data_IF_063552860845
#
_entry.id   IF_063552860845
#
_cell.length_a   1.000
_cell.length_b   1.000
_cell.length_c   1.000
_cell.angle_alpha   90.00
_cell.angle_beta   90.00
_cell.angle_gamma   90.00
#
_symmetry.space_group_name_H-M   'P 1'
#
loop_
_entity.id
_entity.type
_entity.pdbx_description
1 polymer ?
#
# COMPACT_ATOMS: atom_id res chain seq x y z
N UNK A 1 32.61 -6.36 16.86
CA UNK A 1 31.92 -5.98 15.93
C UNK A 1 31.15 -6.32 14.86
N UNK A 2 29.66 -5.54 14.74
CA UNK A 2 28.60 -6.04 13.40
C UNK A 2 28.43 -4.35 13.03
N UNK A 3 28.81 -4.54 11.79
CA UNK A 3 28.11 -3.58 10.94
C UNK A 3 27.15 -3.76 10.40
N UNK A 4 25.90 -3.12 10.27
CA UNK A 4 24.78 -3.25 10.13
C UNK A 4 24.90 -2.33 8.98
N UNK A 5 24.98 -2.38 7.65
CA UNK A 5 24.91 -1.46 6.74
C UNK A 5 23.44 -1.08 6.58
N UNK A 6 22.96 0.04 6.31
CA UNK A 6 22.01 0.22 6.07
C UNK A 6 21.71 1.05 4.03
N UNK A 7 21.01 -0.44 3.70
CA UNK A 7 20.67 0.03 2.42
C UNK A 7 19.19 0.59 2.27
N UNK A 8 19.13 1.70 1.93
CA UNK A 8 18.18 2.84 1.76
C UNK A 8 16.89 1.71 0.56
N UNK A 9 16.13 1.15 0.32
CA UNK A 9 14.87 0.83 -0.05
C UNK A 9 14.00 1.79 -0.58
N UNK A 10 14.09 2.84 -1.77
CA UNK A 10 13.27 3.48 -2.37
C UNK A 10 12.06 2.85 -2.79
N UNK A 11 11.21 2.81 -1.58
CA UNK A 11 9.50 2.66 -2.20
C UNK A 11 9.18 3.30 -3.25
N UNK A 12 9.36 3.16 -4.49
CA UNK A 12 7.98 3.85 -5.08
C UNK A 12 7.01 3.45 -5.28
N UNK A 13 6.07 4.22 -4.95
CA UNK A 13 4.79 3.83 -4.93
C UNK A 13 4.25 4.41 -6.53
N UNK A 14 3.61 3.08 -7.15
CA UNK A 14 3.05 3.28 -8.53
C UNK A 14 1.75 3.22 -7.92
N UNK A 15 0.94 4.04 -8.37
CA UNK A 15 -0.50 4.41 -8.14
C UNK A 15 -1.22 4.11 -9.84
N UNK A 16 -1.03 2.70 -9.96
CA UNK A 16 -1.83 2.20 -10.85
C UNK A 16 -3.66 2.26 -11.39
N UNK A 17 -3.92 2.38 -11.98
CA UNK A 17 -5.41 2.65 -12.13
C UNK A 17 -6.25 1.93 -12.78
N UNK A 18 -7.01 1.37 -12.32
CA UNK A 18 -8.23 0.40 -12.89
C UNK A 18 -8.39 -0.84 -12.25
N UNK A 19 -9.62 -0.77 -11.72
CA UNK A 19 -10.71 -1.50 -10.77
C UNK A 19 -11.92 -1.10 -10.67
N UNK A 20 -12.67 -2.17 -11.60
CA UNK A 20 -14.01 -1.96 -12.03
C UNK A 20 -14.83 -2.04 -11.08
N UNK A 21 -15.75 -1.34 -10.78
CA UNK A 21 -16.72 -0.93 -9.47
C UNK A 21 -18.19 -1.63 -9.55
N UNK A 22 -18.01 -3.09 -10.17
CA UNK A 22 -19.82 -3.71 -10.16
C UNK A 22 -19.89 -4.60 -9.68
N UNK A 23 -20.55 -4.80 -7.96
CA UNK A 23 -21.36 -6.26 -7.48
C UNK A 23 -20.39 -6.47 -6.42
N UNK A 24 -20.68 -5.94 -5.25
CA UNK A 24 -20.94 -6.71 -3.80
C UNK A 24 -21.78 -5.25 -2.65
N UNK A 25 -22.53 -6.22 -1.84
CA UNK A 25 -23.68 -5.67 -1.50
C UNK A 25 -23.43 -4.32 -0.05
N UNK A 26 -23.79 -3.47 -0.50
CA UNK A 26 -24.00 -1.74 0.24
C UNK A 26 -23.92 -2.02 1.94
N UNK A 27 -23.05 -2.60 3.11
CA UNK A 27 -23.32 -2.74 4.19
C UNK A 27 -21.59 -1.92 5.02
N UNK A 28 -21.59 -0.96 4.10
CA UNK A 28 -20.52 0.12 4.86
C UNK A 28 -21.36 0.62 5.87
N UNK A 29 -21.12 0.10 7.15
CA UNK A 29 -21.25 1.09 8.45
C UNK A 29 -20.17 2.78 7.87
N UNK A 30 -21.25 3.48 8.03
CA UNK A 30 -20.64 4.71 7.71
C UNK A 30 -19.46 5.22 9.13
N UNK A 31 -18.37 4.95 8.84
CA UNK A 31 -17.66 6.10 9.60
C UNK A 31 -17.60 7.10 9.38
N UNK A 32 -18.58 7.82 9.97
CA UNK A 32 -19.11 9.07 10.44
C UNK A 32 -17.26 9.64 10.93
N UNK A 33 -16.80 10.60 9.82
CA UNK A 33 -16.05 11.46 10.04
C UNK A 33 -16.27 12.82 10.60
N UNK A 34 -16.88 12.59 12.16
CA UNK A 34 -17.92 13.53 12.48
C UNK A 34 -16.89 13.24 14.17
N UNK A 35 -15.87 13.77 14.47
CA UNK A 35 -15.51 14.09 15.88
C UNK A 35 -14.15 13.38 16.18
N UNK A 36 -13.28 13.37 14.92
CA UNK A 36 -12.40 13.96 15.56
C UNK A 36 -12.63 14.76 17.21
N UNK A 37 -12.18 14.67 18.14
CA UNK A 37 -12.23 15.74 18.84
C UNK A 37 -11.35 17.07 18.16
N UNK A 38 -12.56 18.25 17.99
CA UNK A 38 -10.99 19.05 17.73
C UNK A 38 -10.54 19.14 18.64
N UNK A 39 -9.04 19.49 18.79
CA UNK A 39 -8.38 19.87 19.26
C UNK A 39 -8.74 21.44 19.48
N UNK A 40 -9.48 21.34 20.45
CA UNK A 40 -10.10 23.21 20.96
C UNK A 40 -8.70 23.67 21.23
N UNK A 41 -7.67 24.40 20.35
CA UNK A 41 -6.51 24.79 20.28
C UNK A 41 -6.62 25.36 22.05
N UNK A 42 -6.16 25.06 23.33
CA UNK A 42 -6.00 26.38 23.74
C UNK A 42 -5.26 27.45 23.19
N UNK A 43 -6.29 28.39 23.26
CA UNK A 43 -5.94 29.71 23.35
C UNK A 43 -5.06 30.21 24.20
N UNK A 44 -3.63 29.74 24.17
CA UNK A 44 -2.51 30.29 25.12
C UNK A 44 -2.67 31.71 24.80
N UNK A 45 -3.23 32.32 25.42
CA UNK A 45 -3.62 34.10 25.60
C UNK A 45 -1.67 34.39 25.63
N UNK A 46 -0.77 33.81 26.11
CA UNK A 46 0.52 34.84 26.39
C UNK A 46 0.86 34.82 24.39
N UNK A 47 1.21 35.67 24.26
CA UNK A 47 1.66 35.91 23.22
C UNK A 47 3.52 35.91 22.94
N UNK A 48 4.24 35.91 24.49
CA UNK A 48 4.98 35.22 24.20
C UNK A 48 5.13 33.72 24.39
N UNK A 49 4.23 32.84 24.50
CA UNK A 49 4.41 31.09 24.51
C UNK A 49 3.92 30.98 23.31
N UNK A 50 2.85 31.79 22.26
CA UNK A 50 2.74 31.24 20.66
C UNK A 50 4.41 31.18 20.33
N UNK A 51 5.00 32.31 20.03
CA UNK A 51 6.12 33.14 19.58
C UNK A 51 7.37 31.93 20.22
N UNK A 52 7.45 31.39 21.20
CA UNK A 52 8.36 30.04 21.72
C UNK A 52 7.69 29.08 21.03
N UNK A 53 6.86 28.35 20.74
CA UNK A 53 6.00 27.42 19.96
C UNK A 53 6.74 27.44 18.30
N UNK A 54 6.19 28.20 18.08
CA UNK A 54 6.19 28.38 16.68
C UNK A 54 7.98 28.21 16.15
N UNK A 55 8.78 28.63 16.97
CA UNK A 55 10.36 28.62 16.95
C UNK A 55 11.04 27.59 17.66
N UNK A 56 10.57 26.66 18.14
CA UNK A 56 10.87 25.21 18.72
C UNK A 56 9.98 24.21 17.28
N UNK A 57 9.21 24.62 16.60
CA UNK A 57 8.69 23.48 15.79
C UNK A 57 9.49 24.18 14.33
N UNK A 58 9.80 25.32 13.75
CA UNK A 58 11.02 25.52 12.92
C UNK A 58 11.90 24.95 13.23
N UNK A 59 12.68 24.94 14.44
CA UNK A 59 14.28 24.87 14.90
C UNK A 59 14.34 23.26 14.60
N UNK A 60 13.22 22.19 15.06
CA UNK A 60 13.16 20.77 15.48
C UNK A 60 13.82 20.41 16.58
N UNK A 61 13.63 21.76 17.58
CA UNK A 61 14.61 22.07 18.89
C UNK A 61 13.38 21.63 20.15
N UNK A 62 13.37 20.18 20.35
CA UNK A 62 12.05 19.87 21.54
C UNK A 62 13.23 20.69 23.07
N UNK A 63 12.28 21.56 23.50
CA UNK A 63 13.21 22.00 24.47
C UNK A 63 13.24 20.54 25.62
N UNK A 64 14.49 20.60 26.10
CA UNK A 64 14.82 19.47 27.36
C UNK A 64 14.06 19.46 28.42
N UNK A 65 13.58 18.13 28.48
CA UNK A 65 12.43 18.21 29.60
C UNK A 65 12.42 18.86 30.64
N UNK A 66 13.65 19.20 31.32
CA UNK A 66 14.52 20.00 32.41
C UNK A 66 14.03 21.51 32.38
N UNK A 67 14.18 22.00 31.38
CA UNK A 67 14.34 23.44 31.20
C UNK A 67 12.82 23.58 31.15
N UNK A 68 11.88 23.06 30.20
CA UNK A 68 10.47 23.13 30.35
C UNK A 68 9.95 23.20 32.04
N UNK A 69 9.97 22.27 32.94
CA UNK A 69 9.36 22.11 34.23
C UNK A 69 10.03 23.65 34.99
N UNK A 70 11.57 23.70 34.98
CA UNK A 70 12.02 25.01 35.41
C UNK A 70 11.34 26.34 34.98
N UNK A 71 11.02 26.35 33.79
CA UNK A 71 9.72 27.35 33.15
C UNK A 71 8.44 27.83 33.78
N UNK A 72 8.08 26.25 33.99
CA UNK A 72 6.57 26.59 34.79
C UNK A 72 6.62 26.62 36.28
N UNK A 73 7.68 26.07 36.78
CA UNK A 73 7.68 26.39 38.12
C UNK A 73 8.01 27.98 38.04
N UNK A 74 8.46 28.67 37.70
CA UNK A 74 9.08 30.20 37.72
C UNK A 74 7.88 30.63 37.85
N UNK A 75 6.83 30.36 36.51
CA UNK A 75 5.48 30.87 36.26
C UNK A 75 4.91 30.62 37.57
N UNK A 76 4.87 29.64 38.02
CA UNK A 76 4.03 29.40 39.16
C UNK A 76 4.10 30.28 40.33
N UNK A 77 5.40 30.05 40.97
CA UNK A 77 5.91 31.33 41.51
C UNK A 77 5.31 32.80 41.56
N UNK A 78 5.62 33.19 40.31
CA UNK A 78 5.05 34.25 40.12
C UNK A 78 3.98 35.15 40.11
N UNK A 79 3.11 33.85 39.40
CA UNK A 79 2.01 33.75 39.91
C UNK A 79 0.83 33.21 41.41
N UNK A 80 1.72 33.51 42.62
CA UNK A 80 1.75 33.78 43.74
C UNK A 80 1.15 32.23 43.88
N UNK A 81 1.46 31.14 42.94
CA UNK A 81 0.99 29.44 43.51
C UNK A 81 2.07 29.03 43.64
N UNK A 82 1.76 28.34 44.89
CA UNK A 82 2.84 27.21 45.47
C UNK A 82 3.75 25.80 44.40
N UNK A 83 5.22 25.83 44.59
CA UNK A 83 6.10 25.19 44.12
C UNK A 83 5.06 23.65 44.12
N UNK A 84 5.04 22.79 42.60
CA UNK A 84 4.43 21.78 42.17
C UNK A 84 5.61 20.83 42.68
N UNK A 85 5.48 20.43 43.95
CA UNK A 85 6.38 18.97 44.49
C UNK A 85 5.73 17.95 43.81
N UNK A 86 6.32 17.36 42.79
CA UNK A 86 5.87 16.14 41.89
C UNK A 86 6.72 14.96 42.54
N UNK A 87 5.90 14.09 43.65
CA UNK A 87 7.05 13.04 44.27
C UNK A 87 7.23 11.64 43.14
N UNK A 88 8.08 11.73 42.51
CA UNK A 88 7.79 10.44 41.78
C UNK A 88 8.60 9.04 42.11
N UNK A 89 8.81 9.26 43.50
CA UNK A 89 9.05 8.52 44.39
C UNK A 89 7.66 7.49 44.46
N UNK A 90 6.54 7.80 44.42
CA UNK A 90 4.68 7.57 44.94
C UNK A 90 4.73 7.25 43.64
N UNK A 91 5.02 6.06 43.10
CA UNK A 91 4.70 5.15 42.40
C UNK A 91 3.48 4.72 43.35
N UNK A 92 1.99 5.00 42.82
CA UNK A 92 0.84 4.72 43.04
C UNK A 92 0.57 3.29 42.40
N UNK A 93 0.99 2.02 43.63
CA UNK A 93 1.20 0.83 42.83
C UNK A 93 -0.36 0.32 43.50
N UNK A 94 -1.03 0.81 43.75
CA UNK A 94 -2.62 0.33 43.64
C UNK A 94 -3.15 1.32 42.82
N UNK A 95 -3.45 0.11 40.97
CA UNK A 95 -4.60 -0.31 40.73
C UNK A 95 -4.07 -1.47 40.07
N UNK A 96 -4.07 -2.67 40.77
CA UNK A 96 -4.96 -4.29 40.46
C UNK A 96 -4.52 -4.89 39.59
N UNK A 97 -3.92 -5.87 39.96
CA UNK A 97 -4.07 -7.44 38.99
C UNK A 97 -5.01 -7.74 37.95
N UNK A 98 -6.30 -6.98 37.83
CA UNK A 98 -7.13 -6.70 37.00
C UNK A 98 -6.63 -6.15 35.92
N UNK A 99 -6.06 -4.60 35.99
CA UNK A 99 -5.93 -3.68 35.00
C UNK A 99 -4.35 -4.60 34.23
N UNK A 100 -3.46 -5.20 34.83
CA UNK A 100 -2.54 -5.83 34.21
C UNK A 100 -3.11 -7.31 33.22
N UNK A 101 -4.40 -7.93 33.93
CA UNK A 101 -4.67 -9.36 33.16
C UNK A 101 -5.55 -8.34 31.64
N UNK A 102 -6.03 -6.94 32.12
CA UNK A 102 -6.75 -6.55 30.80
C UNK A 102 -5.49 -6.38 30.12
N UNK A 103 -4.36 -5.93 30.22
CA UNK A 103 -3.14 -5.45 29.57
C UNK A 103 -2.97 -6.53 28.64
N UNK A 104 -2.82 -7.82 29.46
CA UNK A 104 -2.08 -8.73 28.64
C UNK A 104 -3.36 -9.22 27.83
N UNK A 105 -4.19 -9.62 27.81
CA UNK A 105 -5.38 -9.70 27.10
C UNK A 105 -5.85 -9.13 26.08
N UNK A 106 -5.36 -7.40 26.15
CA UNK A 106 -5.20 -7.01 24.68
C UNK A 106 -3.79 -6.87 23.93
N UNK A 107 -2.56 -7.33 24.58
CA UNK A 107 -1.43 -7.89 24.18
C UNK A 107 -1.60 -9.27 23.32
N UNK A 108 -2.53 -9.84 23.66
CA UNK A 108 -2.65 -11.77 23.29
C UNK A 108 -3.29 -11.27 22.13
N UNK A 109 -4.71 -10.35 22.15
CA UNK A 109 -5.39 -10.27 20.99
C UNK A 109 -4.65 -9.12 19.97
N UNK A 110 -4.10 -8.34 20.24
CA UNK A 110 -3.02 -7.32 19.14
C UNK A 110 -2.01 -8.80 18.54
N UNK A 111 -1.19 -9.63 19.41
CA UNK A 111 -0.01 -10.89 18.57
C UNK A 111 -1.13 -11.67 17.87
N UNK A 112 -2.14 -11.73 18.26
CA UNK A 112 -3.29 -12.79 17.07
C UNK A 112 -3.60 -11.61 16.24
N UNK A 113 -3.72 -11.23 16.30
CA UNK A 113 -4.46 -9.83 14.98
C UNK A 113 -3.73 -9.33 14.36
N UNK A 114 -1.80 -9.28 14.45
CA UNK A 114 -0.57 -9.58 13.84
C UNK A 114 -0.25 -10.22 13.28
N UNK A 115 -0.46 -11.95 13.76
CA UNK A 115 -0.05 -12.65 12.86
C UNK A 115 -1.23 -13.45 11.82
N UNK A 116 -2.32 -13.25 12.22
CA UNK A 116 -3.65 -12.66 10.80
C UNK A 116 -3.22 -12.18 9.87
N UNK A 117 -2.83 -11.02 10.19
CA UNK A 117 -2.76 -9.81 8.97
C UNK A 117 -1.22 -10.39 8.21
N UNK A 118 -0.28 -10.91 9.07
CA UNK A 118 0.86 -11.29 8.31
C UNK A 118 0.45 -12.54 7.44
N UNK A 119 0.10 -13.51 8.08
CA UNK A 119 -1.31 -14.08 7.19
C UNK A 119 -1.67 -14.15 6.16
N UNK A 120 -2.55 -13.10 6.07
CA UNK A 120 -3.33 -13.18 5.25
C UNK A 120 -2.16 -12.29 4.14
N UNK A 121 -1.42 -11.57 4.51
CA UNK A 121 -0.31 -10.97 3.39
C UNK A 121 0.41 -11.95 2.60
N UNK A 122 1.10 -12.52 3.61
CA UNK A 122 1.18 -14.14 2.67
C UNK A 122 0.77 -14.59 1.87
N UNK A 123 -0.63 -15.01 2.21
CA UNK A 123 -1.90 -15.84 1.39
C UNK A 123 -2.03 -14.97 0.43
N UNK A 124 -1.94 -13.67 0.23
CA UNK A 124 -2.35 -12.83 -0.42
C UNK A 124 -1.53 -12.67 -2.03
N UNK A 125 0.16 -12.11 -1.50
CA UNK A 125 1.50 -13.18 -2.17
C UNK A 125 1.68 -14.04 -2.67
N UNK A 126 1.15 -15.27 -2.30
CA UNK A 126 0.77 -16.40 -2.81
C UNK A 126 0.12 -16.38 -4.04
N UNK A 127 -0.82 -16.22 -3.51
CA UNK A 127 -2.21 -16.23 -4.54
C UNK A 127 -1.84 -15.11 -5.62
N UNK A 128 -1.19 -13.93 -5.81
CA UNK A 128 -0.80 -13.33 -7.02
C UNK A 128 0.20 -13.62 -7.57
N UNK A 129 1.43 -14.50 -7.25
CA UNK A 129 2.58 -15.34 -8.00
C UNK A 129 1.73 -16.02 -8.54
N UNK A 130 1.00 -17.43 -7.56
CA UNK A 130 0.06 -18.10 -8.30
C UNK A 130 -0.77 -17.96 -9.65
N UNK A 131 -1.37 -16.65 -9.64
CA UNK A 131 -1.92 -15.94 -10.63
C UNK A 131 -1.05 -15.79 -11.91
N UNK A 132 0.02 -15.13 -11.54
CA UNK A 132 1.01 -14.47 -12.63
C UNK A 132 1.42 -16.11 -13.11
N UNK A 133 2.20 -16.64 -12.61
CA UNK A 133 2.91 -18.07 -13.20
C UNK A 133 1.43 -18.68 -14.23
N UNK A 134 -0.03 -18.23 -13.77
CA UNK A 134 -0.77 -19.40 -14.37
C UNK A 134 -0.85 -18.88 -15.78
N UNK A 135 -0.82 -17.16 -15.81
CA UNK A 135 -1.28 -16.02 -16.56
C UNK A 135 0.05 -16.33 -18.26
N UNK A 136 1.02 -16.62 -17.57
CA UNK A 136 2.42 -17.09 -18.04
C UNK A 136 2.11 -18.12 -18.67
N UNK A 137 2.20 -19.29 -17.84
CA UNK A 137 2.04 -20.51 -18.72
C UNK A 137 0.80 -20.15 -20.01
N UNK A 138 -0.28 -19.63 -19.50
CA UNK A 138 -1.28 -19.79 -20.42
C UNK A 138 -0.76 -18.90 -21.87
N UNK A 139 -0.05 -17.88 -21.32
CA UNK A 139 0.31 -17.00 -22.48
C UNK A 139 1.47 -17.79 -23.21
N UNK A 140 2.53 -18.43 -22.60
CA UNK A 140 2.78 -19.22 -23.65
C UNK A 140 2.90 -20.53 -24.08
N UNK A 141 1.42 -21.15 -23.62
CA UNK A 141 1.04 -22.34 -24.55
C UNK A 141 1.07 -21.56 -26.02
N UNK A 142 -0.83 -20.01 -25.11
CA UNK A 142 -1.22 -20.05 -26.63
C UNK A 142 -0.59 -19.32 -27.77
N UNK A 143 0.67 -18.49 -27.14
CA UNK A 143 2.43 -18.50 -28.48
C UNK A 143 2.51 -19.92 -29.15
N UNK A 144 2.60 -20.94 -28.25
CA UNK A 144 2.91 -21.85 -28.86
C UNK A 144 1.63 -22.72 -30.56
N UNK A 145 0.91 -22.61 -29.98
CA UNK A 145 -0.64 -22.74 -30.79
C UNK A 145 -0.72 -21.93 -32.00
N UNK A 146 -0.36 -20.54 -31.49
CA UNK A 146 -0.42 -19.29 -32.91
C UNK A 146 0.65 -20.21 -33.56
N UNK A 147 2.02 -20.26 -32.74
CA UNK A 147 2.65 -20.55 -33.66
C UNK A 147 3.20 -21.55 -35.06
N UNK A 148 2.08 -22.31 -34.38
CA UNK A 148 1.62 -24.21 -34.83
C UNK A 148 0.77 -23.47 -35.85
N UNK A 149 -0.22 -22.77 -35.84
CA UNK A 149 -1.44 -22.65 -36.83
C UNK A 149 -0.91 -21.86 -37.63
N UNK A 150 0.09 -21.17 -37.85
CA UNK A 150 0.75 -20.49 -38.40
C UNK A 150 1.78 -21.11 -39.79
N UNK A 151 2.47 -22.00 -38.73
CA UNK A 151 3.53 -22.75 -39.64
C UNK A 151 2.25 -23.71 -40.61
N UNK A 152 1.09 -24.35 -39.66
CA UNK A 152 0.26 -25.31 -40.58
C UNK A 152 -0.15 -24.15 -42.00
N UNK A 153 -0.91 -23.07 -41.63
CA UNK A 153 -1.53 -22.34 -42.92
C UNK A 153 -0.76 -22.32 -43.81
N UNK A 154 0.92 -21.83 -43.24
CA UNK A 154 1.79 -21.31 -44.95
C UNK A 154 2.20 -22.42 -45.29
N UNK A 155 2.00 -23.80 -44.84
CA UNK A 155 2.17 -24.94 -45.42
C UNK A 155 1.18 -25.48 -46.31
N UNK A 156 0.10 -24.92 -45.73
CA UNK A 156 -1.27 -25.48 -46.19
C UNK A 156 -1.32 -24.56 -48.03
N UNK A 157 -1.33 -23.26 -47.44
CA UNK A 157 -1.20 -22.36 -48.66
C UNK A 157 0.22 -22.47 -49.86
N UNK A 158 1.53 -22.99 -49.49
CA UNK A 158 2.26 -23.35 -50.40
C UNK A 158 1.83 -24.24 -51.12
N UNK A 159 1.33 -25.23 -50.90
CA UNK A 159 0.82 -26.90 -51.22
C UNK A 159 -0.75 -26.38 -52.29
N UNK A 160 -1.01 -25.19 -52.03
CA UNK A 160 -2.29 -24.96 -52.82
C UNK A 160 -1.45 -24.14 -53.81
N UNK A 161 -0.66 -23.14 -53.43
CA UNK A 161 0.05 -22.38 -54.85
C UNK A 161 1.00 -23.52 -55.92
N UNK A 162 1.94 -24.12 -55.07
CA UNK A 162 2.27 -25.00 -56.03
C UNK A 162 1.11 -26.30 -57.19
N UNK A 163 -0.30 -26.71 -56.50
CA UNK A 163 -0.96 -27.37 -57.32
C UNK A 163 -1.30 -26.10 -58.33
N UNK A 164 -1.93 -24.41 -58.02
CA UNK A 164 -2.77 -23.44 -59.03
C UNK A 164 -1.19 -23.91 -59.97
N UNK A 165 -0.09 -23.77 -59.83
CA UNK A 165 0.61 -23.46 -60.58
C UNK A 165 0.64 -24.58 -61.59
N UNK A 166 0.77 -26.06 -61.68
CA UNK A 166 0.77 -26.92 -62.22
C UNK A 166 -0.76 -26.78 -63.39
N UNK A 167 -2.01 -26.23 -62.44
CA UNK A 167 -3.10 -26.37 -62.86
C UNK A 167 -3.62 -25.28 -63.96
N UNK A 168 -3.73 -25.84 -65.26
CA UNK A 168 -3.74 -24.74 -66.66
C UNK A 168 -5.10 -24.32 -66.83
N UNK A 169 -6.22 -24.32 -65.45
CA UNK A 169 -7.31 -24.31 -65.62
C UNK A 169 -7.27 -22.76 -65.11
N UNK A 170 -7.25 -22.47 -64.31
CA UNK A 170 -7.11 -21.52 -63.53
C UNK A 170 -6.93 -19.94 -63.82
N UNK A 171 -7.21 -19.18 -64.82
CA UNK A 171 -7.03 -18.40 -65.57
C UNK A 171 -7.74 -17.13 -65.03
N UNK A 172 -8.44 -16.27 -63.90
CA UNK A 172 -9.03 -15.24 -63.59
C UNK A 172 -9.95 -14.77 -62.71
N UNK A 173 -9.47 -15.94 -61.68
CA UNK A 173 -10.45 -15.39 -60.08
C UNK A 173 -9.53 -14.91 -59.46
N UNK A 174 -9.34 -13.38 -58.88
CA UNK A 174 -8.44 -13.19 -58.13
C UNK A 174 -8.52 -13.57 -56.34
N UNK A 175 -7.70 -14.51 -56.45
CA UNK A 175 -7.55 -15.01 -54.95
C UNK A 175 -7.79 -14.09 -53.83
N UNK A 176 -8.83 -13.82 -53.06
CA UNK A 176 -9.03 -12.95 -51.91
C UNK A 176 -7.86 -12.93 -51.21
N UNK A 177 -6.81 -12.31 -51.20
CA UNK A 177 -6.16 -12.54 -50.14
C UNK A 177 -5.74 -10.79 -49.44
N UNK A 178 -6.96 -9.85 -49.39
CA UNK A 178 -6.77 -8.60 -48.52
C UNK A 178 -7.29 -8.74 -47.74
N UNK A 179 -8.73 -9.38 -47.39
CA UNK A 179 -9.26 -9.24 -46.19
C UNK A 179 -8.49 -9.43 -44.72
N UNK A 180 -7.91 -10.28 -44.75
CA UNK A 180 -6.57 -10.49 -42.99
C UNK A 180 -5.38 -9.93 -42.78
N UNK A 181 -5.25 -9.25 -43.86
CA UNK A 181 -3.99 -8.23 -43.67
C UNK A 181 -3.85 -6.92 -42.11
N UNK A 182 -5.19 -6.52 -42.44
CA UNK A 182 -5.54 -5.44 -40.99
C UNK A 182 -5.94 -5.33 -40.02
N UNK A 183 -5.59 -7.00 -39.46
CA UNK A 183 -5.30 -7.38 -38.01
C UNK A 183 -4.01 -7.42 -37.60
N UNK A 184 -3.07 -7.29 -38.21
CA UNK A 184 -1.89 -7.22 -37.29
C UNK A 184 -1.28 -6.01 -37.13
N UNK A 185 -2.11 -4.81 -37.01
CA UNK A 185 -1.53 -3.10 -36.53
C UNK A 185 -2.46 -2.63 -35.27
N UNK A 186 -2.13 -3.60 -34.00
CA UNK A 186 -2.98 -2.76 -33.19
C UNK A 186 -2.71 -3.35 -32.01
N UNK A 187 -1.49 -3.40 -31.38
CA UNK A 187 -1.36 -4.22 -29.77
C UNK A 187 0.05 -3.65 -29.90
N UNK A 188 0.61 -2.40 -29.70
CA UNK A 188 1.79 -1.73 -28.92
C UNK A 188 1.18 -1.10 -27.62
#
# INVERSE_FOLDING_TARGET
MYKRSNSLVNVTLYTDRGIDCKTLPSRTLPLTLHEFPRFQGFVLEDSSLRLTSVKAIQTNDVMPKDELISIIQSKRVTETKEELYFDFSKKLKTETTKENERMERRRLQNRMAAKRFREKLNTLGTKLQKKTQNVESDNTSLRNQIRKLKKERETLQRHLREHLSLCHYFVGAPIVTSAWADLQGSCA
#
